data_IF_528758188302
#
_entry.id   IF_528758188302
#
_cell.length_a   1.000
_cell.length_b   1.000
_cell.length_c   1.000
_cell.angle_alpha   90.00
_cell.angle_beta   90.00
_cell.angle_gamma   90.00
#
_symmetry.space_group_name_H-M   'P 1'
#
loop_
_entity.id
_entity.type
_entity.pdbx_description
1 polymer ?
#
# COMPACT_ATOMS: atom_id res chain seq x y z
N UNK A 1 35.97 -21.24 -0.28
CA UNK A 1 34.83 -22.58 -0.31
C UNK A 1 34.29 -22.69 -1.82
N UNK A 2 34.18 -23.74 -2.53
CA UNK A 2 33.77 -23.81 -3.44
C UNK A 2 32.06 -23.07 -3.47
N UNK A 3 31.19 -23.33 -2.75
CA UNK A 3 30.44 -22.68 -1.91
C UNK A 3 29.79 -22.45 -0.62
N UNK A 4 29.19 -21.37 -0.08
CA UNK A 4 28.62 -21.40 1.01
C UNK A 4 27.41 -20.65 1.03
N UNK A 5 26.41 -20.85 2.65
CA UNK A 5 25.04 -21.07 2.99
C UNK A 5 25.32 -20.03 4.13
N UNK A 6 24.97 -18.97 4.42
CA UNK A 6 24.23 -18.52 5.65
C UNK A 6 22.54 -18.06 5.69
N UNK A 7 22.20 -18.45 7.31
CA UNK A 7 20.86 -18.40 7.38
C UNK A 7 20.63 -17.69 8.26
N UNK A 8 20.07 -16.63 8.43
CA UNK A 8 19.98 -15.70 9.68
C UNK A 8 18.42 -15.62 10.03
N UNK A 9 17.70 -16.38 11.21
CA UNK A 9 16.68 -16.23 11.66
C UNK A 9 16.14 -15.04 12.82
N UNK A 10 15.24 -14.09 12.67
CA UNK A 10 15.38 -13.18 13.49
C UNK A 10 13.90 -12.52 14.21
N UNK A 11 14.23 -11.90 15.23
CA UNK A 11 12.53 -11.44 16.18
C UNK A 11 13.36 -10.32 16.82
N UNK A 12 12.48 -9.28 17.03
CA UNK A 12 12.71 -7.80 17.56
C UNK A 12 11.75 -7.42 17.75
N UNK A 13 11.78 -7.51 18.73
CA UNK A 13 10.20 -6.10 19.64
C UNK A 13 11.26 -5.20 20.15
N UNK A 14 10.01 -4.06 19.65
CA UNK A 14 10.29 -2.20 20.25
C UNK A 14 9.45 -2.60 20.53
N UNK A 15 9.58 -1.64 22.05
CA UNK A 15 8.20 -1.23 22.76
C UNK A 15 7.94 0.26 23.53
N UNK A 16 7.31 0.64 23.87
CA UNK A 16 7.21 1.82 24.11
C UNK A 16 7.81 3.10 23.23
N UNK A 17 7.52 2.59 21.53
CA UNK A 17 7.84 3.91 20.63
C UNK A 17 7.20 4.92 20.87
N UNK A 18 7.80 5.83 20.31
CA UNK A 18 7.36 7.69 20.69
C UNK A 18 6.30 7.56 19.47
N UNK A 19 4.71 8.14 20.05
CA UNK A 19 3.81 8.51 18.34
C UNK A 19 3.06 9.59 18.90
N UNK A 20 3.14 10.37 17.81
CA UNK A 20 2.52 11.37 18.02
C UNK A 20 1.06 11.27 17.99
N UNK A 21 0.24 11.60 18.88
CA UNK A 21 -1.40 11.37 19.45
C UNK A 21 -1.66 12.85 19.23
N UNK A 22 -3.49 12.98 18.51
CA UNK A 22 -3.82 14.50 18.50
C UNK A 22 -4.69 14.40 20.25
N UNK A 23 -4.73 15.68 20.90
CA UNK A 23 -5.41 15.98 22.15
C UNK A 23 -6.97 15.76 21.97
N UNK A 24 -7.50 14.83 22.55
CA UNK A 24 -8.85 15.00 23.04
C UNK A 24 -9.21 16.25 22.91
N UNK A 25 -10.68 16.64 22.26
CA UNK A 25 -10.81 18.30 22.40
C UNK A 25 -11.58 18.09 23.85
N UNK A 26 -11.59 17.08 24.70
CA UNK A 26 -11.78 17.51 26.13
C UNK A 26 -10.89 17.73 26.71
N UNK A 27 -9.75 18.01 26.08
CA UNK A 27 -8.39 18.30 27.13
C UNK A 27 -8.59 20.15 26.49
N UNK A 28 -9.75 20.66 26.40
CA UNK A 28 -9.43 22.12 25.43
C UNK A 28 -8.78 22.12 24.36
N UNK A 29 -8.23 21.07 23.38
CA UNK A 29 -7.65 21.49 22.10
C UNK A 29 -8.52 21.91 21.29
N UNK A 30 -8.29 23.14 20.53
CA UNK A 30 -8.98 23.88 19.76
C UNK A 30 -8.43 23.69 18.21
N UNK A 31 -8.80 23.63 17.15
CA UNK A 31 -8.19 23.31 15.95
C UNK A 31 -7.70 24.98 15.48
N UNK A 32 -6.43 25.10 15.37
CA UNK A 32 -6.10 26.42 14.81
C UNK A 32 -6.21 26.52 13.42
N UNK A 33 -6.98 27.44 13.04
CA UNK A 33 -7.19 27.56 11.26
C UNK A 33 -7.60 26.79 10.46
N UNK A 34 -7.85 25.66 10.79
CA UNK A 34 -8.58 24.53 10.48
C UNK A 34 -7.13 23.45 9.82
N UNK A 35 -6.58 24.13 10.87
CA UNK A 35 -5.08 22.93 11.37
C UNK A 35 -5.64 21.80 11.83
N UNK A 36 -4.51 21.10 12.32
CA UNK A 36 -4.80 19.83 13.35
C UNK A 36 -4.75 19.84 15.01
N UNK A 37 -5.45 19.62 15.48
CA UNK A 37 -5.37 19.31 16.92
C UNK A 37 -3.65 19.62 17.21
N UNK A 38 -3.44 20.07 18.44
CA UNK A 38 -2.03 20.16 19.39
C UNK A 38 -2.26 18.26 19.46
N UNK A 39 -0.80 18.27 19.14
CA UNK A 39 -0.18 16.84 19.26
C UNK A 39 1.00 16.68 20.20
N UNK A 40 0.71 15.92 21.01
CA UNK A 40 1.62 15.01 21.89
C UNK A 40 2.58 13.79 21.56
N UNK A 41 3.89 14.02 21.77
CA UNK A 41 4.33 12.69 21.92
C UNK A 41 4.85 11.56 23.14
N UNK A 42 4.05 10.44 22.79
CA UNK A 42 3.61 9.14 23.88
C UNK A 42 4.09 8.07 23.67
N UNK A 43 4.65 7.04 24.34
CA UNK A 43 5.31 5.43 24.06
C UNK A 43 3.95 5.06 24.48
N UNK A 44 3.56 4.70 23.06
CA UNK A 44 2.01 4.34 23.21
C UNK A 44 2.36 2.91 22.17
N UNK A 45 3.35 2.76 21.63
CA UNK A 45 3.15 1.45 20.49
C UNK A 45 4.40 0.61 20.64
N UNK A 46 4.39 -0.78 20.46
CA UNK A 46 5.00 -1.94 20.63
C UNK A 46 4.87 -2.65 19.47
N UNK A 47 6.14 -2.87 18.64
CA UNK A 47 6.36 -3.32 17.13
C UNK A 47 7.64 -4.53 16.66
N UNK A 48 6.64 -5.57 16.36
CA UNK A 48 7.48 -6.76 16.01
C UNK A 48 8.11 -6.83 14.99
N UNK A 49 9.23 -7.15 14.47
CA UNK A 49 9.51 -7.78 13.35
C UNK A 49 10.07 -9.00 13.26
N UNK A 50 9.89 -9.55 12.88
CA UNK A 50 10.68 -11.25 12.56
C UNK A 50 10.90 -11.27 10.68
N UNK A 51 11.41 -11.92 10.97
CA UNK A 51 12.26 -12.51 9.18
C UNK A 51 13.31 -13.78 9.07
N UNK A 52 13.72 -14.04 8.34
CA UNK A 52 14.82 -14.73 7.77
C UNK A 52 15.70 -13.94 6.10
N UNK A 53 17.14 -14.07 6.54
CA UNK A 53 18.14 -13.63 5.52
C UNK A 53 18.75 -14.94 5.21
N UNK A 54 18.55 -15.61 4.01
CA UNK A 54 19.74 -16.22 3.68
C UNK A 54 20.51 -15.78 2.27
N UNK A 55 21.53 -15.88 2.47
CA UNK A 55 23.05 -15.94 1.52
C UNK A 55 23.61 -17.26 1.40
N UNK A 56 23.69 -16.93 0.14
CA UNK A 56 24.25 -18.35 -0.57
C UNK A 56 24.83 -18.09 -1.96
N UNK A 57 26.36 -18.48 -1.83
CA UNK A 57 27.42 -18.03 -3.18
C UNK A 57 27.71 -19.63 -3.69
N UNK A 58 27.90 -19.56 -5.10
CA UNK A 58 28.76 -20.80 -5.53
C UNK A 58 30.00 -20.46 -6.64
N UNK A 59 31.05 -20.69 -6.58
CA UNK A 59 32.27 -20.72 -7.28
C UNK A 59 32.77 -21.45 -8.36
N UNK A 60 32.45 -21.30 -9.25
CA UNK A 60 32.69 -22.54 -10.31
C UNK A 60 33.80 -22.00 -11.46
N UNK A 61 34.66 -22.98 -12.33
CA UNK A 61 35.47 -22.24 -13.07
C UNK A 61 35.01 -22.95 -14.66
N UNK A 62 34.31 -22.05 -15.67
CA UNK A 62 34.03 -23.07 -16.85
C UNK A 62 35.87 -23.04 -17.86
N UNK A 63 36.66 -23.92 -17.42
CA UNK A 63 37.93 -23.84 -18.27
C UNK A 63 38.79 -22.60 -17.64
N UNK A 64 39.34 -21.95 -18.88
CA UNK A 64 39.44 -20.60 -18.53
C UNK A 64 39.13 -19.22 -17.62
N UNK A 65 37.28 -19.62 -18.08
CA UNK A 65 36.30 -18.62 -17.22
C UNK A 65 36.18 -19.20 -15.63
N UNK A 66 36.55 -18.37 -14.57
CA UNK A 66 36.54 -18.18 -13.51
C UNK A 66 34.95 -17.50 -13.08
N UNK A 67 33.52 -18.08 -12.58
CA UNK A 67 33.02 -17.75 -12.03
C UNK A 67 32.12 -17.97 -10.53
N UNK A 68 31.30 -16.62 -10.30
CA UNK A 68 30.76 -16.85 -8.84
C UNK A 68 29.67 -16.35 -9.10
N UNK A 69 28.18 -17.12 -8.67
CA UNK A 69 27.36 -16.93 -8.60
C UNK A 69 26.61 -16.77 -7.26
N UNK A 70 26.28 -15.36 -6.82
CA UNK A 70 25.52 -15.46 -5.06
C UNK A 70 24.06 -14.58 -5.43
N UNK A 71 23.57 -15.41 -4.08
CA UNK A 71 22.05 -14.73 -4.19
C UNK A 71 21.74 -14.60 -3.06
N UNK A 72 20.69 -13.27 -2.42
CA UNK A 72 20.34 -13.20 -1.60
C UNK A 72 19.50 -13.21 -1.42
N UNK A 73 18.42 -13.68 -0.49
CA UNK A 73 16.54 -13.98 -0.02
C UNK A 73 16.21 -13.23 1.09
N UNK A 74 15.66 -12.12 1.12
CA UNK A 74 14.95 -11.39 2.49
C UNK A 74 13.46 -11.30 2.71
N UNK A 75 12.63 -11.70 3.95
CA UNK A 75 11.91 -11.88 4.40
C UNK A 75 11.30 -10.98 5.61
N UNK A 76 11.01 -10.35 5.77
CA UNK A 76 10.80 -9.38 7.08
C UNK A 76 9.19 -9.54 7.19
N UNK A 77 8.69 -9.94 8.29
CA UNK A 77 7.27 -8.90 8.29
C UNK A 77 7.30 -8.03 9.03
N UNK A 78 6.52 -7.37 9.57
CA UNK A 78 6.45 -6.40 10.76
C UNK A 78 4.98 -5.92 10.80
N UNK A 79 5.05 -6.19 12.23
CA UNK A 79 3.41 -6.12 12.77
C UNK A 79 3.63 -5.02 14.66
N UNK A 80 2.80 -4.58 14.19
CA UNK A 80 1.98 -3.62 15.21
C UNK A 80 1.28 -4.90 16.33
N UNK A 81 2.09 -4.59 17.49
CA UNK A 81 1.25 -5.50 18.39
C UNK A 81 0.75 -5.04 19.33
N UNK A 82 0.72 -3.78 19.67
CA UNK A 82 0.19 -3.33 20.79
C UNK A 82 -0.05 -1.77 20.96
N UNK A 83 -1.01 -0.79 20.61
CA UNK A 83 -1.20 0.40 20.61
C UNK A 83 -1.92 0.66 22.47
N UNK A 84 -1.55 1.99 22.82
CA UNK A 84 -2.07 2.37 24.21
C UNK A 84 -3.68 2.41 24.71
N UNK A 85 -4.62 2.12 23.64
CA UNK A 85 -6.24 1.91 24.17
C UNK A 85 -5.95 0.55 23.10
N UNK A 86 -6.75 -0.30 23.50
CA UNK A 86 -7.28 -1.55 22.92
C UNK A 86 -8.29 -0.99 21.88
N UNK A 87 -8.10 -2.07 20.53
CA UNK A 87 -9.38 -1.30 19.72
C UNK A 87 -8.55 0.36 18.73
N UNK A 88 -7.52 0.93 19.11
CA UNK A 88 -7.13 2.39 18.78
C UNK A 88 -6.86 2.07 17.42
N UNK A 89 -7.32 2.92 16.69
CA UNK A 89 -6.51 2.51 15.15
C UNK A 89 -6.15 4.09 14.68
N UNK A 90 -4.69 4.32 14.89
CA UNK A 90 -4.14 5.67 14.43
C UNK A 90 -4.07 5.87 12.97
N UNK A 91 -5.18 6.42 12.70
CA UNK A 91 -4.98 6.88 10.92
C UNK A 91 -3.38 7.88 11.01
N UNK A 92 -2.55 7.96 10.29
CA UNK A 92 -1.45 8.20 9.74
C UNK A 92 -1.57 9.57 9.55
N UNK A 93 -2.38 10.53 10.34
CA UNK A 93 -2.59 11.63 9.76
C UNK A 93 -1.67 12.59 9.68
N UNK A 94 -0.05 12.02 9.43
CA UNK A 94 1.11 12.89 9.43
C UNK A 94 0.15 14.12 8.12
N UNK A 95 0.76 15.74 8.20
CA UNK A 95 0.00 16.15 7.43
C UNK A 95 0.73 16.38 5.76
N UNK A 96 1.63 15.68 5.59
CA UNK A 96 2.69 15.77 4.34
C UNK A 96 2.43 13.83 3.38
N UNK A 97 1.39 13.37 3.91
CA UNK A 97 0.96 12.19 3.60
C UNK A 97 0.26 12.40 2.91
N UNK A 98 -0.01 12.66 1.18
CA UNK A 98 -1.13 13.17 -0.08
C UNK A 98 -2.60 13.06 0.97
N UNK A 99 -2.74 14.18 1.26
CA UNK A 99 -3.99 15.35 1.04
C UNK A 99 -4.06 16.09 0.18
N UNK A 100 -4.69 15.01 -0.68
CA UNK A 100 -5.04 15.85 -2.11
C UNK A 100 -6.91 15.88 -1.55
N UNK A 101 -6.86 17.21 -1.41
CA UNK A 101 -8.45 17.23 -1.16
C UNK A 101 -8.56 17.40 0.23
N UNK A 102 -7.86 17.09 1.21
CA UNK A 102 -8.64 17.19 2.91
C UNK A 102 -9.09 15.74 3.25
N UNK A 103 -9.84 14.72 2.27
CA UNK A 103 -9.79 13.64 2.50
C UNK A 103 -9.29 12.10 3.47
N UNK A 104 -9.79 11.39 3.91
CA UNK A 104 -9.31 10.42 4.50
C UNK A 104 -8.17 9.90 4.31
N UNK A 105 -7.16 9.41 5.16
CA UNK A 105 -5.96 8.87 4.88
C UNK A 105 -6.17 7.32 4.41
N UNK A 106 -5.11 6.60 4.01
CA UNK A 106 -5.37 5.37 2.81
C UNK A 106 -4.53 4.10 3.97
N UNK A 107 -3.26 5.04 4.64
CA UNK A 107 -2.74 3.93 5.93
C UNK A 107 -3.14 3.81 7.23
N UNK A 108 -3.08 3.15 7.72
CA UNK A 108 -3.45 3.24 9.22
C UNK A 108 -2.25 2.38 10.32
N UNK A 109 -2.32 2.93 11.23
CA UNK A 109 -1.34 2.06 12.23
C UNK A 109 -2.34 1.30 13.24
N UNK A 110 -2.81 -0.25 13.20
CA UNK A 110 -3.65 -0.50 13.95
C UNK A 110 -3.26 -1.64 14.50
N UNK A 111 -2.98 -2.22 15.69
CA UNK A 111 -2.52 -3.38 16.41
C UNK A 111 -2.84 -4.97 15.23
N UNK A 112 -2.25 -5.70 15.15
CA UNK A 112 -2.30 -7.03 14.50
C UNK A 112 -2.15 -6.41 13.02
N UNK A 113 -2.16 -5.84 12.39
CA UNK A 113 -1.38 -4.82 10.89
C UNK A 113 0.05 -4.84 10.64
N UNK A 114 0.51 -4.72 9.76
CA UNK A 114 2.01 -3.92 9.25
C UNK A 114 1.83 -2.31 9.50
N UNK A 115 2.81 -2.14 9.96
CA UNK A 115 3.20 -0.58 9.90
C UNK A 115 3.04 -0.04 8.46
N UNK A 116 2.40 0.81 8.32
CA UNK A 116 1.62 1.89 6.56
C UNK A 116 0.66 0.85 5.94
N UNK A 117 0.19 -0.05 6.89
CA UNK A 117 -1.20 -1.19 6.25
C UNK A 117 -2.35 -0.01 5.56
N UNK A 118 -2.42 -0.36 4.39
CA UNK A 118 -3.39 0.20 3.58
C UNK A 118 -4.92 -0.27 3.91
N UNK A 119 -6.02 0.60 4.95
CA UNK A 119 -7.30 0.37 4.85
C UNK A 119 -7.92 1.16 4.52
N UNK A 120 -8.67 0.55 3.87
CA UNK A 120 -9.50 1.29 2.42
C UNK A 120 -10.64 0.38 2.16
N UNK A 121 -11.65 0.97 1.58
CA UNK A 121 -12.89 0.54 0.97
C UNK A 121 -12.35 0.08 -0.09
N UNK A 122 -13.30 -1.60 -0.21
CA UNK A 122 -12.93 -2.45 -1.61
C UNK A 122 -14.04 -1.91 -2.56
N UNK A 123 -13.84 -2.09 -3.66
CA UNK A 123 -14.32 -1.45 -4.83
C UNK A 123 -14.56 -3.32 -5.46
N UNK A 124 -16.01 -3.11 -6.10
CA UNK A 124 -16.44 -4.03 -7.36
C UNK A 124 -16.83 -3.37 -8.75
N UNK A 125 -15.98 -2.86 -9.16
CA UNK A 125 -16.50 -2.22 -11.06
C UNK A 125 -16.93 -1.17 -10.16
N UNK A 126 -18.08 -0.91 -11.78
CA UNK A 126 -18.77 0.32 -11.54
C UNK A 126 -20.03 -0.31 -12.04
N UNK A 127 -21.02 0.59 -11.88
CA UNK A 127 -22.64 0.25 -11.57
C UNK A 127 -23.16 -0.13 -13.66
N UNK A 128 -23.21 -0.67 -14.15
CA UNK A 128 -23.08 -0.97 -15.69
C UNK A 128 -24.74 -0.99 -15.76
N UNK A 129 -25.62 -1.62 -15.30
CA UNK A 129 -27.05 -1.67 -15.82
C UNK A 129 -27.74 -1.19 -14.94
N UNK A 130 -29.23 -1.00 -15.39
CA UNK A 130 -30.45 -0.37 -14.41
C UNK A 130 -30.89 -0.91 -13.36
N UNK A 131 -30.03 -2.80 -13.57
CA UNK A 131 -30.56 -3.64 -12.57
C UNK A 131 -29.49 -3.41 -11.25
N UNK A 132 -28.37 -3.29 -11.55
CA UNK A 132 -27.10 -3.08 -10.83
C UNK A 132 -27.32 -1.61 -9.93
N UNK A 133 -27.57 -0.45 -10.89
CA UNK A 133 -27.82 0.75 -10.18
C UNK A 133 -29.15 0.75 -9.53
N UNK A 134 -30.40 0.03 -9.34
CA UNK A 134 -31.39 -0.13 -8.49
C UNK A 134 -30.93 -1.05 -7.10
N UNK A 135 -29.88 -2.08 -7.29
CA UNK A 135 -29.65 -2.69 -6.22
C UNK A 135 -28.94 -1.72 -5.63
N UNK A 136 -28.13 -1.27 -6.13
CA UNK A 136 -26.85 -0.09 -5.14
C UNK A 136 -27.39 1.04 -4.55
N UNK A 137 -28.47 1.72 -5.05
CA UNK A 137 -29.15 2.80 -4.90
C UNK A 137 -29.32 2.47 -3.35
N UNK A 138 -29.96 1.38 -3.12
CA UNK A 138 -30.17 1.20 -1.34
C UNK A 138 -29.23 1.35 -0.46
N UNK A 139 -27.66 1.19 -1.07
CA UNK A 139 -26.97 1.46 0.05
C UNK A 139 -26.07 2.92 -0.61
N UNK A 140 -26.12 3.49 -1.70
CA UNK A 140 -26.50 4.95 -1.88
C UNK A 140 -27.18 5.70 -3.05
N UNK A 141 -28.03 6.25 -2.25
CA UNK A 141 -29.18 6.93 -3.00
C UNK A 141 -28.85 7.56 -4.46
N UNK A 142 -27.53 8.21 -4.34
CA UNK A 142 -27.06 9.55 -5.13
C UNK A 142 -26.34 8.22 -6.19
N UNK A 143 -26.11 7.37 -6.10
CA UNK A 143 -25.35 6.75 -7.34
C UNK A 143 -26.08 6.77 -8.40
N UNK A 144 -24.87 6.49 -9.61
CA UNK A 144 -25.12 6.29 -11.23
C UNK A 144 -24.91 5.43 -11.98
N UNK A 145 -25.08 5.25 -13.13
CA UNK A 145 -24.54 4.25 -14.30
C UNK A 145 -22.78 4.64 -14.11
N UNK A 146 -21.76 4.10 -14.30
CA UNK A 146 -20.81 4.53 -14.65
C UNK A 146 -19.85 5.25 -13.12
N UNK A 147 -20.38 4.57 -12.09
CA UNK A 147 -19.55 5.01 -10.77
C UNK A 147 -19.00 3.75 -10.17
N UNK A 148 -18.12 4.03 -9.22
CA UNK A 148 -17.51 2.55 -8.23
C UNK A 148 -18.40 2.14 -7.42
N UNK A 149 -18.72 0.91 -7.68
CA UNK A 149 -19.47 -0.03 -6.40
C UNK A 149 -18.59 -0.41 -5.42
N UNK A 150 -18.95 0.65 -4.07
CA UNK A 150 -18.17 0.35 -3.14
C UNK A 150 -18.64 -0.88 -2.20
N UNK A 151 -17.71 -2.01 -1.53
CA UNK A 151 -18.79 -3.14 -0.86
C UNK A 151 -18.94 -2.59 0.60
N UNK A 152 -19.94 -3.03 0.97
CA UNK A 152 -20.47 -3.11 2.56
C UNK A 152 -19.73 -4.08 2.91
N UNK A 153 -18.78 -3.66 3.86
CA UNK A 153 -18.14 -4.76 3.95
C UNK A 153 -18.77 -5.83 5.45
N UNK A 154 -19.40 -5.14 5.92
CA UNK A 154 -20.09 -5.97 7.62
C UNK A 154 -21.39 -5.63 7.16
N UNK A 155 -21.72 -5.57 6.19
CA UNK A 155 -22.96 -6.01 5.57
C UNK A 155 -24.47 -4.96 6.65
N UNK A 156 -24.62 -3.94 7.24
CA UNK A 156 -24.86 -3.23 7.92
C UNK A 156 -25.77 -2.28 6.81
N UNK A 157 -25.76 -2.23 5.88
CA UNK A 157 -26.45 -1.38 4.48
C UNK A 157 -26.14 0.24 4.87
N UNK A 158 -24.96 0.61 5.81
CA UNK A 158 -24.35 1.75 5.22
C UNK A 158 -23.20 2.00 4.90
N UNK A 159 -22.37 2.70 4.16
CA UNK A 159 -21.22 2.61 4.24
C UNK A 159 -20.35 3.58 4.77
N UNK A 160 -19.60 3.43 5.84
CA UNK A 160 -18.94 4.09 6.78
C UNK A 160 -17.35 3.38 6.89
N UNK A 161 -16.99 4.33 8.14
CA UNK A 161 -15.46 3.60 8.29
C UNK A 161 -15.25 2.26 8.95
N UNK A 162 -16.27 1.16 9.01
CA UNK A 162 -16.09 -0.03 9.76
C UNK A 162 -15.91 -0.55 8.56
N UNK A 163 -16.51 -0.64 7.10
CA UNK A 163 -16.48 -1.42 5.55
C UNK A 163 -14.49 -1.16 5.16
N UNK A 164 -14.13 -0.06 5.51
CA UNK A 164 -12.33 -0.02 4.76
C UNK A 164 -11.74 -1.35 6.01
N UNK A 165 -11.35 -2.29 4.74
CA UNK A 165 -9.95 -3.34 5.00
C UNK A 165 -9.00 -3.30 4.78
N UNK A 166 -8.03 -3.90 5.47
CA UNK A 166 -6.89 -4.22 4.79
C UNK A 166 -6.61 -4.87 3.40
N UNK A 167 -6.03 -3.69 2.88
CA UNK A 167 -5.63 -4.33 1.18
C UNK A 167 -3.95 -4.47 1.57
N UNK A 168 -3.31 -4.53 1.96
CA UNK A 168 -1.74 -4.63 1.56
C UNK A 168 -1.39 -3.17 2.47
N UNK A 169 0.43 -3.57 2.62
CA UNK A 169 1.09 -2.20 2.92
C UNK A 169 1.84 -2.75 1.54
N UNK A 170 2.80 -1.34 2.14
CA UNK A 170 4.24 -0.78 0.82
C UNK A 170 5.15 -1.54 1.63
N UNK A 171 5.55 -2.47 2.64
CA UNK A 171 6.87 -3.47 2.74
C UNK A 171 6.24 -4.41 1.83
N UNK A 172 7.00 -5.38 1.39
CA UNK A 172 7.47 -6.31 1.06
C UNK A 172 6.94 -7.64 1.29
N UNK A 173 6.53 -8.50 0.73
CA UNK A 173 6.35 -9.81 1.32
C UNK A 173 7.85 -10.75 1.33
N UNK A 174 9.04 -10.23 0.28
CA UNK A 174 9.93 -10.61 0.18
C UNK A 174 10.83 -10.04 -0.44
N UNK A 175 12.05 -10.06 -0.78
CA UNK A 175 12.84 -9.37 -1.29
C UNK A 175 14.21 -10.28 -2.10
N UNK A 176 14.82 -10.17 -3.54
CA UNK A 176 15.52 -11.52 -3.89
C UNK A 176 16.42 -10.58 -4.42
N UNK A 177 18.32 -10.45 -4.45
CA UNK A 177 19.21 -10.35 -5.48
C UNK A 177 19.94 -11.73 -5.79
N UNK A 178 20.35 -11.66 -7.09
CA UNK A 178 21.10 -12.54 -8.07
C UNK A 178 22.17 -11.80 -8.41
N UNK A 179 23.44 -12.16 -8.47
CA UNK A 179 24.50 -11.47 -8.83
C UNK A 179 25.48 -12.13 -9.74
N UNK A 180 26.06 -12.30 -11.04
CA UNK A 180 26.44 -13.44 -11.28
C UNK A 180 27.84 -12.12 -11.80
N UNK A 181 29.24 -13.04 -11.59
CA UNK A 181 30.58 -12.24 -11.93
C UNK A 181 30.94 -13.25 -12.36
N UNK A 182 31.64 -13.07 -13.69
CA UNK A 182 32.41 -13.90 -14.78
C UNK A 182 34.41 -13.09 -14.73
N UNK A 183 34.95 -13.54 -14.61
CA UNK A 183 36.48 -13.25 -15.05
C UNK A 183 36.98 -14.00 -16.19
N UNK A 184 37.38 -13.45 -17.19
CA UNK A 184 38.49 -14.12 -18.41
C UNK A 184 39.25 -13.44 -18.67
N UNK A 185 40.60 -13.78 -18.34
CA UNK A 185 41.54 -13.37 -18.66
C UNK A 185 41.80 -11.72 -17.78
N UNK A 186 41.70 -10.78 -19.21
CA UNK A 186 41.77 -9.33 -18.25
C UNK A 186 40.55 -8.71 -18.50
N UNK A 187 39.40 -9.43 -18.81
CA UNK A 187 38.13 -8.58 -18.90
C UNK A 187 37.24 -9.54 -17.74
N UNK A 188 37.06 -8.56 -16.90
CA UNK A 188 35.70 -8.82 -16.05
C UNK A 188 34.49 -7.96 -16.57
N UNK A 189 33.37 -9.02 -16.20
CA UNK A 189 31.72 -9.20 -16.51
C UNK A 189 31.15 -9.50 -14.98
N UNK A 190 30.13 -8.23 -14.71
CA UNK A 190 29.23 -8.41 -13.69
C UNK A 190 27.61 -8.07 -13.75
N UNK A 191 27.06 -9.00 -13.63
CA UNK A 191 25.41 -8.18 -13.52
C UNK A 191 25.02 -9.05 -12.31
N UNK A 192 23.84 -7.77 -12.23
CA UNK A 192 23.16 -8.19 -10.71
C UNK A 192 21.65 -7.82 -10.79
N UNK A 193 20.53 -8.71 -10.54
CA UNK A 193 19.43 -8.38 -10.42
C UNK A 193 19.00 -8.45 -9.50
N UNK A 194 17.65 -7.94 -9.52
CA UNK A 194 17.13 -7.71 -8.47
C UNK A 194 15.46 -7.59 -8.28
N UNK A 195 14.76 -7.96 -7.88
CA UNK A 195 13.20 -8.83 -7.30
C UNK A 195 12.81 -8.52 -6.09
N UNK A 196 11.48 -7.17 -5.58
CA UNK A 196 11.00 -7.02 -4.94
C UNK A 196 9.23 -7.88 -5.21
N UNK A 197 8.67 -8.03 -4.47
CA UNK A 197 7.47 -8.94 -4.70
C UNK A 197 6.22 -8.58 -3.26
N UNK A 198 5.40 -8.63 -3.65
CA UNK A 198 4.31 -8.52 -2.64
C UNK A 198 3.91 -6.93 -1.70
N UNK A 199 5.01 -5.90 -2.31
CA UNK A 199 4.50 -4.65 -1.48
C UNK A 199 3.34 -3.92 -2.54
N UNK A 200 2.43 -3.36 -1.43
CA UNK A 200 1.39 -2.52 -2.34
C UNK A 200 1.86 -0.93 -2.75
N UNK A 201 1.52 0.08 -3.17
CA UNK A 201 1.55 1.33 -4.02
C UNK A 201 0.41 1.61 -4.23
N UNK A 202 -0.04 2.76 -3.53
CA UNK A 202 -0.83 3.76 -3.74
C UNK A 202 -0.24 4.73 -4.50
N UNK A 203 -1.58 4.94 -5.76
CA UNK A 203 -1.17 5.60 -7.13
C UNK A 203 -1.75 6.86 -6.59
N UNK A 204 -1.08 8.00 -5.92
CA UNK A 204 -1.70 9.43 -5.39
C UNK A 204 -1.65 10.26 -6.51
N UNK A 205 -0.69 9.78 -7.48
CA UNK A 205 -0.96 10.92 -9.07
C UNK A 205 -2.06 10.37 -10.13
N UNK A 206 -2.71 9.06 -10.03
CA UNK A 206 -3.47 8.67 -10.21
C UNK A 206 -4.84 9.57 -9.92
N UNK A 207 -4.76 9.31 -8.37
CA UNK A 207 -6.05 9.69 -8.16
C UNK A 207 -6.28 11.26 -7.90
N UNK A 208 -5.58 11.89 -8.28
CA UNK A 208 -5.17 13.51 -8.31
C UNK A 208 -5.83 13.70 -9.58
N UNK A 209 -5.26 12.57 -10.80
CA UNK A 209 -4.92 13.34 -12.17
C UNK A 209 -6.84 12.73 -12.77
N UNK A 210 -7.23 11.73 -12.06
CA UNK A 210 -8.73 11.39 -11.35
C UNK A 210 -9.75 12.87 -10.91
N UNK A 211 -9.06 13.03 -9.97
CA UNK A 211 -9.74 14.23 -9.23
C UNK A 211 -9.93 15.63 -10.09
N UNK A 212 -8.99 15.58 -11.19
CA UNK A 212 -8.68 16.94 -12.14
C UNK A 212 -9.42 16.44 -13.44
N UNK A 213 -9.71 15.15 -13.27
CA UNK A 213 -10.13 14.97 -14.99
C UNK A 213 -9.11 15.02 -15.80
N UNK A 214 -7.89 14.57 -15.72
CA UNK A 214 -6.67 14.72 -16.85
C UNK A 214 -6.03 13.23 -16.75
N UNK A 215 -6.67 12.52 -16.17
CA UNK A 215 -6.11 10.96 -16.71
C UNK A 215 -6.11 10.47 -17.95
N UNK A 216 -5.41 9.90 -18.72
CA UNK A 216 -5.53 9.67 -20.02
C UNK A 216 -6.53 8.40 -20.17
N UNK A 217 -6.78 7.17 -19.65
CA UNK A 217 -7.54 6.05 -19.46
C UNK A 217 -9.06 6.88 -19.16
N UNK A 218 -9.54 7.82 -18.74
CA UNK A 218 -10.20 8.62 -18.46
C UNK A 218 -11.65 8.76 -19.96
N UNK A 219 -10.49 8.45 -20.84
CA UNK A 219 -11.15 8.47 -22.52
C UNK A 219 -12.15 7.23 -22.63
N UNK A 220 -11.69 6.12 -21.41
CA UNK A 220 -12.27 4.83 -21.83
C UNK A 220 -13.47 5.14 -20.90
N UNK A 221 -13.54 5.72 -19.86
CA UNK A 221 -15.00 5.51 -18.82
C UNK A 221 -15.91 5.08 -19.17
N UNK A 222 -16.65 4.22 -18.50
CA UNK A 222 -17.65 4.04 -19.03
C UNK A 222 -18.82 4.89 -19.53
N UNK A 223 -19.69 4.99 -20.37
CA UNK A 223 -20.42 5.38 -20.89
C UNK A 223 -21.44 4.10 -21.61
N UNK A 224 -22.74 4.80 -22.26
CA UNK A 224 -23.62 4.22 -22.80
C UNK A 224 -23.19 3.55 -23.88
N UNK A 225 -22.35 3.96 -24.60
CA UNK A 225 -21.62 3.60 -25.84
C UNK A 225 -20.35 2.55 -25.67
N UNK A 226 -19.55 2.89 -23.92
CA UNK A 226 -18.66 1.53 -23.48
C UNK A 226 -19.17 1.21 -22.25
N UNK A 227 -20.48 0.10 -22.01
CA UNK A 227 -21.11 0.08 -21.04
C UNK A 227 -20.20 -1.58 -20.21
N UNK A 228 -18.94 -1.87 -20.86
CA UNK A 228 -18.90 -2.56 -20.45
C UNK A 228 -17.05 -1.98 -19.58
N UNK A 229 -17.06 -1.06 -19.86
CA UNK A 229 -15.81 -0.49 -18.91
C UNK A 229 -15.93 -0.16 -17.24
N UNK A 230 -14.45 -0.29 -16.60
CA UNK A 230 -14.16 -0.34 -14.83
C UNK A 230 -14.10 0.69 -14.83
N UNK A 231 -13.77 1.77 -15.82
CA UNK A 231 -13.31 2.95 -15.35
C UNK A 231 -14.20 3.94 -15.20
N UNK A 232 -14.26 4.48 -14.45
CA UNK A 232 -16.08 5.20 -13.92
C UNK A 232 -16.03 6.10 -14.38
N UNK A 233 -16.94 6.90 -14.65
CA UNK A 233 -17.35 8.20 -15.60
C UNK A 233 -16.68 9.76 -14.23
N UNK A 234 -16.44 10.44 -14.89
CA UNK A 234 -15.63 11.40 -14.75
C UNK A 234 -16.91 12.07 -14.00
N UNK A 235 -17.30 12.66 -13.17
CA UNK A 235 -18.31 13.47 -12.64
C UNK A 235 -17.61 15.13 -12.44
N UNK A 236 -19.20 15.84 -12.53
CA UNK A 236 -18.39 17.53 -12.25
C UNK A 236 -17.80 17.60 -10.36
N UNK A 237 -18.06 17.15 -9.83
CA UNK A 237 -17.79 17.27 -8.26
C UNK A 237 -16.70 16.60 -7.97
N UNK A 238 -15.61 16.94 -7.27
CA UNK A 238 -14.35 16.21 -6.89
C UNK A 238 -14.62 15.68 -5.52
N UNK A 239 -15.55 15.59 -4.93
CA UNK A 239 -16.14 14.99 -3.68
C UNK A 239 -16.77 13.74 -3.86
N UNK A 240 -17.04 13.41 -5.19
CA UNK A 240 -17.48 11.88 -5.59
C UNK A 240 -17.17 10.44 -5.31
N UNK A 241 -17.75 9.55 -5.07
CA UNK A 241 -16.79 8.63 -4.75
C UNK A 241 -16.24 8.33 -5.43
N UNK A 242 -16.34 8.21 -7.22
CA UNK A 242 -14.98 7.92 -7.91
C UNK A 242 -13.94 8.74 -7.82
N UNK A 243 -13.70 9.64 -6.83
CA UNK A 243 -11.86 9.99 -6.39
C UNK A 243 -11.66 9.76 -5.06
N UNK A 244 -12.52 9.50 -4.43
CA UNK A 244 -12.41 8.70 -3.14
C UNK A 244 -11.19 8.53 -2.69
N UNK A 245 -10.23 9.22 -1.81
CA UNK A 245 -9.18 8.87 -2.02
C UNK A 245 -9.04 7.24 -1.19
N UNK A 246 -9.65 6.99 0.33
CA UNK A 246 -9.22 5.78 0.71
C UNK A 246 -10.17 4.52 0.53
N UNK A 247 -9.84 4.56 -1.10
CA UNK A 247 -10.53 3.39 -1.68
C UNK A 247 -9.22 2.55 -2.51
N UNK A 248 -9.68 1.34 -2.77
CA UNK A 248 -8.54 0.31 -3.42
C UNK A 248 -8.18 0.52 -5.00
N UNK A 249 -9.08 1.24 -5.56
CA UNK A 249 -9.54 1.57 -7.00
C UNK A 249 -7.40 2.30 -7.38
N UNK A 250 -7.26 2.68 -6.15
CA UNK A 250 -5.32 3.54 -7.00
C UNK A 250 -4.97 2.88 -5.89
N UNK A 251 -4.87 1.47 -5.32
CA UNK A 251 -4.04 0.88 -4.90
C UNK A 251 -3.56 -0.62 -6.10
N UNK A 252 -1.85 -0.16 -6.28
CA UNK A 252 -1.21 -1.25 -7.55
C UNK A 252 -0.32 -1.67 -6.66
N UNK A 253 0.04 -2.99 -7.45
CA UNK A 253 0.99 -3.93 -7.35
C UNK A 253 2.20 -3.31 -7.54
N UNK A 254 3.56 -3.27 -6.14
CA UNK A 254 4.55 -2.75 -6.45
C UNK A 254 5.69 -3.82 -6.92
N UNK A 255 5.28 -4.90 -7.31
CA UNK A 255 6.40 -6.03 -6.99
C UNK A 255 7.17 -5.90 -8.85
N UNK A 256 8.41 -5.90 -9.10
CA UNK A 256 9.29 -5.56 -9.68
C UNK A 256 10.26 -6.54 -9.96
N UNK A 257 10.69 -6.75 -11.05
CA UNK A 257 12.08 -7.32 -11.12
C UNK A 257 12.89 -6.37 -12.36
N UNK A 258 14.47 -6.33 -12.32
CA UNK A 258 15.38 -5.32 -12.60
C UNK A 258 16.50 -5.73 -12.81
N UNK A 259 17.75 -5.17 -13.84
CA UNK A 259 18.93 -5.51 -13.97
C UNK A 259 18.99 -3.94 -13.35
N UNK A 260 19.96 -3.97 -11.81
CA UNK A 260 20.50 -2.77 -11.12
C UNK A 260 21.63 -2.78 -11.77
N UNK A 261 22.84 -3.46 -12.30
CA UNK A 261 24.16 -3.09 -12.75
C UNK A 261 24.67 -3.77 -13.83
N UNK A 262 25.02 -3.80 -14.48
CA UNK A 262 26.03 -4.25 -15.80
C UNK A 262 27.14 -4.05 -15.46
#
# INVERSE_FOLDING_TARGET
>A
GKAGLEIDLYEQDKEDMLLAITTPISAGSTPVNGETYDRFLTNIGDLRNRGIEINAYYNHEFGPVSTKFSANFTKNENKVVKLSREGEVVFDGYPNIIRINQTEPVAVLEAGLPVGAFKVYETNGTIKTDEELAAYQLLDPNAQKGDLKYVDTDGNGELNNDDKVFKGSYQPDFEIGFNIDANYKNFDFSVQFYAVSGNTIYNGQKQYAYSTKRHSDLVFSWTDDNPTSNIPTPRSNIEHPNVQTSTDYFLEDGSFIRVRNI
#
